data_IF_380634262000
#
_entry.id   IF_380634262000
#
_cell.length_a   1.000
_cell.length_b   1.000
_cell.length_c   1.000
_cell.angle_alpha   90.00
_cell.angle_beta   90.00
_cell.angle_gamma   90.00
#
_symmetry.space_group_name_H-M   'P 1'
#
loop_
_entity.id
_entity.type
_entity.pdbx_description
1 polymer ?
#
# COMPACT_ATOMS: atom_id res chain seq x y z
N UNK A 1 -60.09 -8.87 4.22
CA UNK A 1 -59.24 -9.86 3.70
C UNK A 1 -58.22 -8.66 2.75
N UNK A 2 -58.54 -8.18 0.89
CA UNK A 2 -57.83 -7.75 0.20
C UNK A 2 -57.03 -6.77 0.94
N UNK A 3 -57.62 -5.75 1.21
CA UNK A 3 -56.92 -4.67 2.01
C UNK A 3 -55.85 -5.26 2.54
N UNK A 4 -55.48 -6.03 3.71
CA UNK A 4 -54.67 -6.25 4.72
C UNK A 4 -53.47 -7.15 3.62
N UNK A 5 -53.56 -7.80 2.55
CA UNK A 5 -52.93 -8.60 1.82
C UNK A 5 -52.61 -7.24 1.02
N UNK A 6 -52.90 -6.58 0.64
CA UNK A 6 -52.15 -5.43 -0.40
C UNK A 6 -51.16 -4.73 0.41
N UNK A 7 -51.61 -4.13 1.61
CA UNK A 7 -50.71 -3.79 2.80
C UNK A 7 -49.54 -4.42 3.20
N UNK A 8 -49.54 -5.66 3.36
CA UNK A 8 -48.33 -6.55 3.95
C UNK A 8 -47.19 -6.77 2.10
N UNK A 9 -47.96 -6.60 0.93
CA UNK A 9 -47.29 -6.42 -0.03
C UNK A 9 -46.67 -5.36 -0.54
N UNK A 10 -47.00 -4.04 -0.07
CA UNK A 10 -46.16 -3.13 0.17
C UNK A 10 -45.42 -2.57 0.94
N UNK A 11 -45.76 -3.13 2.50
CA UNK A 11 -44.58 -3.37 3.55
C UNK A 11 -43.18 -4.32 2.60
N UNK A 12 -43.90 -5.22 2.37
CA UNK A 12 -42.52 -6.46 1.71
C UNK A 12 -42.16 -5.48 0.64
N UNK A 13 -42.27 -4.57 -0.37
CA UNK A 13 -41.89 -4.34 -1.51
C UNK A 13 -41.15 -2.85 -1.04
N UNK A 14 -41.66 -2.20 -0.14
CA UNK A 14 -41.20 -1.33 0.53
C UNK A 14 -39.61 -1.63 1.51
N UNK A 15 -39.78 -2.73 2.22
CA UNK A 15 -38.36 -3.42 2.70
C UNK A 15 -37.60 -3.71 1.73
N UNK A 16 -37.91 -4.56 0.69
CA UNK A 16 -36.89 -4.99 -0.53
C UNK A 16 -36.12 -4.06 -1.25
N UNK A 17 -37.00 -2.78 -1.30
CA UNK A 17 -36.82 -1.29 -2.18
C UNK A 17 -35.85 -0.97 -1.33
N UNK A 18 -36.16 -0.97 0.48
CA UNK A 18 -34.78 -0.05 0.81
C UNK A 18 -33.52 -1.02 1.19
N UNK A 19 -33.84 -2.18 1.27
CA UNK A 19 -32.21 -3.29 1.00
C UNK A 19 -31.91 -3.16 -0.63
N UNK A 20 -32.80 -2.85 -1.91
CA UNK A 20 -31.88 -2.74 -3.32
C UNK A 20 -31.38 -1.72 -2.73
N UNK A 21 -31.77 -0.01 -2.58
CA UNK A 21 -31.56 1.40 -2.41
C UNK A 21 -29.82 1.29 -1.60
N UNK A 22 -29.86 0.11 -0.51
CA UNK A 22 -28.70 0.08 0.41
C UNK A 22 -27.12 -0.60 -0.42
N UNK A 23 -28.13 -1.45 -1.10
CA UNK A 23 -26.98 -2.28 -1.86
C UNK A 23 -26.05 -1.09 -3.50
N UNK A 24 -27.15 0.06 -3.72
CA UNK A 24 -27.43 0.65 -5.03
C UNK A 24 -26.20 1.90 -4.43
N UNK A 25 -25.45 1.90 -3.15
CA UNK A 25 -25.19 2.70 -2.72
C UNK A 25 -23.52 3.08 -2.88
N UNK A 26 -22.85 2.02 -3.68
CA UNK A 26 -21.19 2.43 -3.40
C UNK A 26 -20.72 0.92 -4.56
N UNK A 27 -21.56 1.70 -6.17
CA UNK A 27 -20.22 0.95 -7.42
C UNK A 27 -19.02 1.26 -6.98
N UNK A 28 -18.35 0.23 -7.13
CA UNK A 28 -17.10 -0.08 -7.16
C UNK A 28 -16.43 -0.07 -5.77
N UNK A 29 -17.24 -0.44 -4.54
CA UNK A 29 -16.99 -0.76 -3.33
C UNK A 29 -17.83 -2.31 -2.97
N UNK A 30 -16.94 -3.22 -2.54
CA UNK A 30 -17.46 -4.25 -1.83
C UNK A 30 -16.85 -4.24 -0.68
N UNK A 31 -17.71 -5.25 0.15
CA UNK A 31 -17.10 -5.84 1.69
C UNK A 31 -17.39 -7.37 1.93
N UNK A 32 -16.89 -8.29 2.25
CA UNK A 32 -16.52 -9.35 2.71
C UNK A 32 -16.65 -9.60 4.40
N UNK A 33 -17.51 -10.22 4.97
CA UNK A 33 -17.82 -10.27 6.45
C UNK A 33 -17.70 -11.61 6.65
N UNK A 34 -16.76 -11.95 7.65
CA UNK A 34 -16.50 -13.73 7.83
C UNK A 34 -16.41 -14.80 7.06
N UNK A 35 -15.79 -14.25 5.95
CA UNK A 35 -14.93 -14.85 4.57
C UNK A 35 -14.13 -15.90 5.09
N UNK A 36 -14.11 -17.02 4.21
CA UNK A 36 -12.89 -17.84 4.47
C UNK A 36 -11.59 -18.01 3.13
N UNK A 37 -10.81 -17.56 3.33
CA UNK A 37 -9.71 -17.46 2.48
C UNK A 37 -8.46 -18.76 3.26
N UNK A 38 -8.64 -19.75 2.16
CA UNK A 38 -7.46 -20.70 2.87
C UNK A 38 -7.61 -21.02 4.23
N UNK A 39 -8.63 -21.34 4.39
CA UNK A 39 -9.23 -21.69 5.33
C UNK A 39 -9.36 -20.97 6.74
N UNK A 40 -8.51 -19.42 6.54
CA UNK A 40 -8.87 -18.48 7.71
C UNK A 40 -9.57 -17.84 7.57
N UNK A 41 -9.86 -17.10 8.86
CA UNK A 41 -11.27 -15.94 9.18
C UNK A 41 -10.61 -14.54 8.17
N UNK A 42 -11.27 -14.05 7.80
CA UNK A 42 -10.64 -12.93 6.84
C UNK A 42 -11.81 -12.13 6.35
N UNK A 43 -11.86 -10.99 6.70
CA UNK A 43 -12.60 -9.69 6.61
C UNK A 43 -11.58 -8.50 5.66
N UNK A 44 -12.57 -8.32 4.56
CA UNK A 44 -11.99 -7.77 3.55
C UNK A 44 -12.99 -6.91 2.90
N UNK A 45 -12.68 -5.53 2.24
CA UNK A 45 -13.11 -4.58 1.33
C UNK A 45 -12.30 -4.46 0.21
N UNK A 46 -12.95 -4.35 -0.47
CA UNK A 46 -12.36 -4.37 -2.44
C UNK A 46 -12.87 -3.14 -2.76
N UNK A 47 -12.18 -2.15 -3.30
CA UNK A 47 -12.14 -0.68 -3.60
C UNK A 47 -11.84 -0.56 -5.07
N UNK A 48 -12.51 0.11 -6.25
CA UNK A 48 -12.05 -0.16 -7.44
C UNK A 48 -11.26 1.45 -7.92
N UNK A 49 -10.01 1.11 -7.66
CA UNK A 49 -9.40 2.85 -8.01
C UNK A 49 -9.22 3.02 -9.26
N UNK A 50 -10.43 2.14 -10.35
CA UNK A 50 -10.48 3.46 -11.75
C UNK A 50 -11.81 4.20 -11.36
N UNK A 51 -12.32 4.06 -10.58
CA UNK A 51 -12.79 5.50 -10.15
C UNK A 51 -12.70 6.39 -9.63
N UNK A 52 -12.33 7.19 -10.55
CA UNK A 52 -11.44 8.47 -10.35
C UNK A 52 -12.04 9.46 -8.83
N UNK A 53 -13.09 9.15 -8.48
CA UNK A 53 -13.89 10.07 -7.04
C UNK A 53 -13.01 9.27 -6.02
N UNK A 54 -12.34 8.23 -6.18
CA UNK A 54 -11.90 7.47 -5.01
C UNK A 54 -10.60 8.21 -4.68
N UNK A 55 -10.37 8.51 -3.19
CA UNK A 55 -9.13 9.25 -2.63
C UNK A 55 -8.75 8.50 -1.85
N UNK A 56 -7.44 8.11 -1.34
CA UNK A 56 -7.08 7.34 -0.28
C UNK A 56 -5.93 8.86 0.53
N UNK A 57 -6.01 8.71 1.50
CA UNK A 57 -5.13 9.18 2.75
C UNK A 57 -5.21 8.87 4.16
N UNK A 58 -4.00 8.93 4.59
CA UNK A 58 -3.58 8.52 6.20
C UNK A 58 -4.45 9.73 6.76
N UNK A 59 -4.37 9.45 8.19
CA UNK A 59 -4.88 10.32 9.45
C UNK A 59 -4.01 9.93 10.23
N UNK A 60 -3.86 11.26 11.21
CA UNK A 60 -3.04 10.91 12.63
C UNK A 60 -4.14 11.27 13.50
N UNK A 61 -3.64 10.56 14.90
CA UNK A 61 -4.86 11.27 15.77
C UNK A 61 -4.63 12.33 16.13
N UNK A 62 -5.67 13.27 16.56
CA UNK A 62 -5.96 14.42 17.41
C UNK A 62 -4.82 14.79 18.36
N UNK A 63 -4.09 14.10 18.75
CA UNK A 63 -3.50 14.23 20.33
C UNK A 63 -1.60 14.23 19.40
N UNK A 64 -1.59 13.54 17.71
CA UNK A 64 -0.64 13.13 17.53
C UNK A 64 0.96 14.78 17.26
N UNK A 65 2.15 14.19 17.98
CA UNK A 65 2.61 12.59 17.59
C UNK A 65 2.69 11.86 19.07
N UNK A 66 2.01 12.02 20.00
CA UNK A 66 2.17 11.41 21.07
C UNK A 66 0.67 11.03 21.81
N UNK A 67 -0.03 10.61 20.36
CA UNK A 67 -1.11 10.75 20.83
C UNK A 67 -2.28 9.46 20.33
N UNK A 68 -3.59 9.09 21.25
CA UNK A 68 -3.70 8.47 19.84
C UNK A 68 -5.52 8.62 20.16
N UNK A 69 -6.37 7.88 19.35
CA UNK A 69 -7.65 7.94 19.49
C UNK A 69 -8.90 6.32 19.50
N UNK A 70 -9.83 6.54 19.70
CA UNK A 70 -10.49 5.10 19.13
C UNK A 70 -10.68 5.26 17.47
N UNK A 71 -10.96 3.97 17.07
CA UNK A 71 -11.25 3.92 15.66
C UNK A 71 -12.24 4.38 14.95
N UNK A 72 -13.32 4.54 15.67
CA UNK A 72 -14.62 5.25 15.78
C UNK A 72 -14.09 6.92 15.80
N UNK A 73 -13.16 7.40 16.43
CA UNK A 73 -13.11 8.74 16.44
C UNK A 73 -12.66 9.00 15.24
N UNK A 74 -12.00 8.82 14.54
CA UNK A 74 -11.44 8.64 13.24
C UNK A 74 -12.60 8.71 12.07
N UNK A 75 -13.40 8.12 12.41
CA UNK A 75 -14.55 7.43 11.06
C UNK A 75 -15.30 8.50 11.48
N UNK A 76 -16.01 9.01 12.54
CA UNK A 76 -16.97 10.09 12.76
C UNK A 76 -16.05 11.23 12.55
N UNK A 77 -15.10 11.63 12.50
CA UNK A 77 -14.33 13.23 12.11
C UNK A 77 -14.08 13.18 10.80
N UNK A 78 -13.72 12.52 9.96
CA UNK A 78 -13.37 12.29 9.01
C UNK A 78 -14.33 11.70 7.64
N UNK A 79 -15.45 10.87 8.46
CA UNK A 79 -16.68 10.06 7.50
C UNK A 79 -16.03 9.54 5.89
N UNK A 80 -15.02 8.55 6.28
CA UNK A 80 -14.80 7.74 4.96
C UNK A 80 -15.42 6.70 4.67
N UNK A 81 -15.17 6.89 3.24
CA UNK A 81 -16.33 5.29 2.85
C UNK A 81 -15.66 4.44 3.34
N UNK A 82 -14.41 3.93 3.38
CA UNK A 82 -13.79 3.18 4.05
C UNK A 82 -12.23 2.90 4.73
N UNK A 83 -12.07 2.26 5.78
CA UNK A 83 -11.14 2.52 6.42
C UNK A 83 -10.52 1.58 7.11
N UNK A 84 -8.94 1.31 7.38
CA UNK A 84 -8.47 0.20 7.96
C UNK A 84 -7.14 0.63 9.30
N UNK A 85 -6.90 0.00 9.97
CA UNK A 85 -5.93 0.82 10.78
C UNK A 85 -4.42 0.84 10.24
N UNK A 86 -3.72 1.77 10.59
CA UNK A 86 -1.94 1.65 9.47
C UNK A 86 -0.88 1.46 10.39
N UNK A 87 -0.05 2.21 10.39
CA UNK A 87 1.77 1.49 10.24
C UNK A 87 1.52 1.74 11.96
N UNK A 88 2.52 0.83 12.36
CA UNK A 88 3.24 0.73 13.61
C UNK A 88 3.72 1.85 14.75
N UNK A 89 3.40 1.88 15.47
CA UNK A 89 3.79 2.58 16.63
C UNK A 89 4.19 2.30 18.03
N UNK A 90 5.16 2.90 18.59
CA UNK A 90 5.84 2.35 19.87
C UNK A 90 4.61 2.28 21.11
N UNK A 91 4.17 1.74 21.65
CA UNK A 91 2.68 1.49 22.69
C UNK A 91 3.51 2.64 23.53
N UNK A 92 4.55 2.67 24.57
CA UNK A 92 4.90 3.19 25.39
C UNK A 92 4.68 5.08 25.19
N UNK A 93 5.62 5.11 23.81
CA UNK A 93 5.72 6.91 23.74
C UNK A 93 5.28 7.08 22.31
N UNK A 94 3.99 6.53 21.98
CA UNK A 94 2.90 7.05 20.91
C UNK A 94 3.42 6.94 19.58
N UNK A 95 4.63 7.15 19.54
CA UNK A 95 5.52 7.24 18.09
C UNK A 95 5.00 6.50 17.60
N UNK A 96 4.87 6.70 16.24
CA UNK A 96 4.68 5.83 15.05
C UNK A 96 6.35 5.73 14.22
N UNK A 97 6.33 4.73 13.62
CA UNK A 97 7.42 3.65 13.19
C UNK A 97 7.49 4.24 12.16
N UNK A 98 6.76 4.18 11.19
CA UNK A 98 6.81 4.51 9.28
C UNK A 98 6.65 6.26 8.96
N UNK A 99 7.20 6.09 7.89
CA UNK A 99 6.78 7.55 7.37
C UNK A 99 4.97 7.72 6.76
N UNK A 100 5.13 8.86 7.34
CA UNK A 100 2.93 9.29 7.16
C UNK A 100 3.61 10.72 6.27
N UNK A 101 2.95 10.93 4.67
CA UNK A 101 2.79 11.97 4.02
C UNK A 101 1.10 11.81 3.89
N UNK A 102 0.68 12.94 4.15
CA UNK A 102 -1.06 13.82 4.13
C UNK A 102 -0.93 15.22 3.07
N UNK A 103 -1.56 14.76 2.13
CA UNK A 103 -1.75 15.82 1.15
C UNK A 103 -0.62 16.64 0.54
N UNK A 104 0.51 15.87 0.73
CA UNK A 104 1.58 16.45 -0.04
C UNK A 104 3.27 16.50 1.27
N UNK A 105 2.25 17.13 2.31
CA UNK A 105 3.02 17.20 3.74
C UNK A 105 3.76 16.23 4.24
N UNK A 106 5.32 15.63 4.70
CA UNK A 106 5.49 14.74 5.42
C UNK A 106 5.26 15.12 6.98
N UNK A 107 4.33 14.42 7.65
CA UNK A 107 4.03 14.08 9.12
C UNK A 107 4.20 13.36 9.74
N UNK A 108 5.16 12.22 9.37
CA UNK A 108 5.88 11.73 10.50
C UNK A 108 7.55 10.95 9.57
N UNK A 109 8.29 11.55 10.19
CA UNK A 109 9.57 10.94 9.88
C UNK A 109 9.92 9.45 10.16
N UNK A 110 9.63 8.65 9.78
CA UNK A 110 9.83 7.03 10.01
C UNK A 110 10.98 6.33 9.18
N UNK A 111 11.45 4.83 9.35
CA UNK A 111 12.13 4.41 8.98
C UNK A 111 12.01 2.79 8.13
N UNK A 112 10.63 2.91 8.39
CA UNK A 112 10.00 1.76 7.54
C UNK A 112 9.85 1.59 5.97
N UNK A 113 10.73 0.91 5.35
CA UNK A 113 10.97 0.85 4.12
C UNK A 113 9.51 -0.19 2.99
N UNK A 114 8.48 -0.46 3.66
CA UNK A 114 7.53 -0.75 2.65
C UNK A 114 6.31 0.29 2.59
N UNK A 115 5.71 1.20 1.48
CA UNK A 115 4.82 1.86 1.55
C UNK A 115 3.96 1.51 0.64
N UNK A 116 2.36 2.19 1.20
CA UNK A 116 1.42 2.59 -0.09
C UNK A 116 1.32 4.27 -0.03
N UNK A 117 1.90 4.45 -1.25
CA UNK A 117 1.98 4.95 -1.82
C UNK A 117 0.95 5.92 -2.85
N UNK A 118 0.29 6.97 -3.03
CA UNK A 118 -0.31 7.60 -3.52
C UNK A 118 0.51 8.99 -4.27
N UNK A 119 0.37 8.94 -5.66
CA UNK A 119 0.84 9.53 -6.48
C UNK A 119 -0.04 10.91 -6.76
N UNK A 120 0.60 12.23 -7.28
CA UNK A 120 -0.66 13.71 -7.30
C UNK A 120 -1.22 13.33 -8.64
N UNK A 121 -0.81 12.09 -9.49
CA UNK A 121 -1.77 12.03 -10.33
C UNK A 121 -2.98 10.87 -10.33
N UNK A 122 -3.16 10.25 -8.67
CA UNK A 122 -4.13 9.96 -8.14
C UNK A 122 -3.74 8.04 -8.51
N UNK A 123 -2.68 7.63 -8.58
CA UNK A 123 -2.16 6.55 -9.32
C UNK A 123 -1.46 6.00 -7.58
N UNK A 124 -1.39 4.63 -7.68
CA UNK A 124 -1.68 4.12 -6.34
C UNK A 124 -0.53 2.69 -6.55
N UNK A 125 0.78 2.80 -5.54
CA UNK A 125 1.91 1.99 -5.65
C UNK A 125 2.29 1.36 -4.09
N UNK A 126 2.76 -0.05 -4.27
CA UNK A 126 3.27 -0.48 -3.09
C UNK A 126 4.94 -0.44 -3.14
N UNK A 127 5.16 0.37 -3.08
CA UNK A 127 6.81 0.93 -3.24
C UNK A 127 7.92 0.42 -2.47
N UNK A 128 9.22 0.15 -2.77
CA UNK A 128 10.22 0.37 -1.80
C UNK A 128 10.96 1.67 -1.40
N UNK A 129 10.51 2.52 -0.29
CA UNK A 129 11.32 3.27 0.35
C UNK A 129 13.20 3.20 0.04
N UNK A 130 13.29 4.12 -0.13
CA UNK A 130 15.48 3.98 0.24
C UNK A 130 15.37 4.37 1.62
N UNK A 131 16.58 3.69 2.44
CA UNK A 131 16.67 4.00 3.64
C UNK A 131 17.38 4.98 3.98
N UNK A 132 17.43 6.32 3.05
CA UNK A 132 17.83 7.63 3.27
C UNK A 132 16.65 8.13 4.27
N UNK A 133 17.20 9.16 4.93
CA UNK A 133 15.82 10.06 5.44
C UNK A 133 15.69 10.96 4.34
N UNK A 134 16.96 11.01 3.79
CA UNK A 134 16.84 12.68 2.70
C UNK A 134 15.92 12.57 1.60
N UNK A 135 15.36 11.70 1.26
CA UNK A 135 15.03 11.46 0.28
C UNK A 135 12.94 12.89 0.43
N UNK A 136 12.97 13.64 -0.59
CA UNK A 136 11.78 14.69 -0.54
C UNK A 136 10.89 14.18 -0.52
N UNK A 137 9.78 13.00 0.05
CA UNK A 137 8.71 12.85 0.10
C UNK A 137 7.41 13.55 -0.35
N UNK A 138 7.85 14.95 -0.78
CA UNK A 138 6.67 15.70 -1.09
C UNK A 138 6.24 15.54 -2.26
N UNK A 139 6.69 14.85 -3.60
CA UNK A 139 6.57 13.84 -4.44
C UNK A 139 4.78 13.31 -3.97
N UNK A 140 4.69 12.71 -3.11
CA UNK A 140 3.93 11.47 -2.99
C UNK A 140 2.31 12.52 -2.55
N UNK A 141 1.43 12.38 -3.03
CA UNK A 141 0.06 12.86 -2.33
C UNK A 141 -0.45 12.32 -0.93
N UNK A 142 -0.29 10.99 -1.07
CA UNK A 142 -0.37 10.61 0.64
C UNK A 142 0.91 9.39 0.39
N UNK A 143 1.33 9.15 1.79
CA UNK A 143 1.85 7.85 1.66
C UNK A 143 2.18 7.18 3.24
N UNK A 144 1.91 6.21 3.29
CA UNK A 144 2.05 5.68 4.42
C UNK A 144 2.86 4.29 4.21
N UNK A 145 4.42 4.19 5.00
CA UNK A 145 4.71 3.24 5.76
C UNK A 145 4.61 2.31 6.26
N UNK A 146 4.70 1.26 5.70
CA UNK A 146 4.37 0.48 6.82
C UNK A 146 5.19 -0.98 6.87
N UNK A 147 4.60 -2.50 6.41
CA UNK A 147 5.96 -3.40 5.79
C UNK A 147 5.48 -4.24 7.50
N UNK A 148 5.84 -6.04 6.70
CA UNK A 148 6.82 -6.09 5.68
C UNK A 148 5.96 -6.31 4.24
N UNK A 149 7.02 -6.20 3.38
CA UNK A 149 6.16 -6.57 2.09
C UNK A 149 5.65 -8.06 2.03
N UNK A 150 4.60 -8.02 1.75
CA UNK A 150 4.04 -9.42 1.66
C UNK A 150 3.97 -10.22 0.10
N UNK A 151 3.71 -9.60 -1.25
CA UNK A 151 3.47 -9.63 -2.40
C UNK A 151 4.72 -8.98 -3.37
N UNK A 152 5.53 -9.49 -4.13
CA UNK A 152 6.22 -8.25 -5.37
C UNK A 152 5.56 -9.22 -6.60
N UNK A 153 4.81 -8.58 -7.37
CA UNK A 153 5.06 -9.29 -8.98
C UNK A 153 4.33 -10.59 -8.49
N UNK A 154 3.11 -10.89 -7.88
CA UNK A 154 2.52 -12.11 -7.36
C UNK A 154 3.25 -13.14 -6.50
N UNK A 155 4.46 -12.66 -6.51
CA UNK A 155 5.04 -14.00 -5.52
C UNK A 155 5.33 -13.52 -4.23
N UNK A 156 5.10 -14.62 -3.50
CA UNK A 156 5.65 -14.43 -1.81
C UNK A 156 6.79 -13.93 -1.35
N UNK A 157 6.31 -12.53 -0.87
CA UNK A 157 8.05 -12.02 -0.36
C UNK A 157 8.13 -12.53 0.90
N UNK A 158 7.19 -11.42 2.22
CA UNK A 158 7.00 -12.25 3.31
C UNK A 158 8.19 -11.97 4.21
N UNK A 159 9.56 -11.23 3.69
CA UNK A 159 10.85 -11.23 4.02
C UNK A 159 11.33 -10.08 5.21
N UNK A 160 10.25 -10.60 6.09
CA UNK A 160 10.83 -9.02 7.39
C UNK A 160 12.07 -8.34 8.00
N UNK A 161 13.01 -9.91 7.73
CA UNK A 161 14.53 -9.82 8.19
C UNK A 161 14.72 -8.41 7.41
N UNK A 162 15.35 -9.16 5.39
CA UNK A 162 15.68 -7.74 4.88
C UNK A 162 14.92 -6.98 4.89
N UNK A 163 13.94 -6.47 5.40
CA UNK A 163 13.49 -5.20 5.13
C UNK A 163 13.83 -4.52 6.73
N UNK A 164 14.32 -5.17 7.39
CA UNK A 164 15.09 -4.61 9.00
C UNK A 164 14.27 -4.46 10.01
N UNK A 165 13.51 -5.22 10.35
CA UNK A 165 12.49 -5.85 11.40
C UNK A 165 13.56 -7.14 11.85
N UNK A 166 13.48 -6.20 13.18
CA UNK A 166 14.27 -7.02 14.16
C UNK A 166 13.74 -7.84 15.50
N UNK A 167 12.39 -6.84 15.72
CA UNK A 167 11.55 -7.94 16.71
C UNK A 167 10.56 -8.80 15.98
N UNK A 168 11.04 -9.63 17.51
CA UNK A 168 10.33 -11.31 17.12
C UNK A 168 9.19 -11.45 17.22
N UNK A 169 8.60 -10.51 17.77
CA UNK A 169 7.16 -10.50 17.74
C UNK A 169 5.83 -10.36 16.56
N UNK A 170 6.83 -9.57 15.22
CA UNK A 170 6.38 -9.68 14.27
C UNK A 170 6.17 -10.70 13.13
N UNK A 171 7.26 -11.68 13.77
CA UNK A 171 7.29 -12.86 13.28
C UNK A 171 6.28 -13.70 13.64
N UNK A 172 5.93 -13.67 14.72
CA UNK A 172 4.85 -14.78 15.71
C UNK A 172 3.34 -14.89 15.31
N UNK A 173 2.69 -16.05 15.04
CA UNK A 173 1.49 -15.48 14.82
C UNK A 173 0.22 -15.03 15.70
N UNK A 174 -0.56 -13.84 14.86
CA UNK A 174 -1.47 -12.96 15.03
C UNK A 174 -2.28 -12.34 14.81
N UNK A 175 -3.45 -11.46 15.43
CA UNK A 175 -4.38 -10.92 14.03
C UNK A 175 -3.77 -10.34 12.83
N UNK A 176 -4.05 -10.14 11.86
CA UNK A 176 -2.86 -9.05 10.92
C UNK A 176 -3.90 -8.29 9.67
N UNK A 177 -3.27 -7.55 9.64
CA UNK A 177 -3.97 -6.01 8.50
C UNK A 177 -3.06 -6.19 7.49
N UNK A 178 -3.81 -6.11 6.20
CA UNK A 178 -2.92 -6.20 4.89
C UNK A 178 -3.49 -5.36 3.96
N UNK A 179 -2.80 -4.99 3.18
CA UNK A 179 -3.53 -4.09 2.12
C UNK A 179 -2.69 -4.88 0.81
N UNK A 180 -3.32 -4.57 -0.61
CA UNK A 180 -2.85 -5.12 -1.36
C UNK A 180 -3.59 -4.45 -3.00
N UNK A 181 -2.70 -4.51 -4.20
CA UNK A 181 -3.08 -4.11 -5.30
C UNK A 181 -3.92 -5.29 -5.92
N UNK A 182 -4.60 -5.60 -6.95
CA UNK A 182 -4.78 -6.44 -7.65
C UNK A 182 -4.11 -5.61 -9.41
N UNK A 183 -3.96 -6.44 -10.52
CA UNK A 183 -3.57 -6.30 -11.64
C UNK A 183 -4.47 -5.08 -12.37
N UNK A 184 -6.24 -5.50 -11.83
CA UNK A 184 -6.80 -4.89 -12.32
C UNK A 184 -7.04 -3.54 -11.58
N UNK A 185 -6.40 -3.21 -11.44
CA UNK A 185 -6.49 -1.29 -10.28
C UNK A 185 -7.66 -1.44 -9.09
N UNK A 186 -7.90 -2.79 -8.45
CA UNK A 186 -8.80 -2.41 -7.29
C UNK A 186 -7.47 -2.46 -5.60
N UNK A 187 -8.04 -1.80 -5.00
CA UNK A 187 -7.23 -1.92 -3.49
C UNK A 187 -8.36 -2.86 -2.85
N UNK A 188 -7.27 -4.12 -2.00
CA UNK A 188 -8.03 -4.53 -1.23
C UNK A 188 -7.12 -4.57 0.32
N UNK A 189 -8.50 -4.52 1.45
CA UNK A 189 -7.89 -4.08 2.71
C UNK A 189 -8.40 -5.06 3.22
N UNK A 190 -7.64 -5.83 3.84
CA UNK A 190 -8.33 -7.06 4.60
C UNK A 190 -7.72 -7.10 5.76
N UNK A 191 -8.36 -7.94 7.09
CA UNK A 191 -8.09 -8.10 8.78
C UNK A 191 -8.08 -9.89 8.35
N UNK A 192 -7.03 -10.30 8.76
CA UNK A 192 -7.06 -12.11 8.62
C UNK A 192 -7.44 -11.77 10.88
N UNK A 193 -8.82 -12.40 10.69
CA UNK A 193 -8.89 -12.23 12.32
C UNK A 193 -8.51 -13.35 13.08
N UNK A 194 -8.02 -13.82 12.82
CA UNK A 194 -7.39 -15.19 13.73
C UNK A 194 -5.95 -15.03 13.63
N UNK A 195 -5.02 -16.10 14.54
CA UNK A 195 -3.24 -15.92 14.35
C UNK A 195 -3.33 -16.54 13.30
N UNK A 196 -1.89 -15.56 12.44
CA UNK A 196 -1.57 -15.92 10.90
C UNK A 196 -0.45 -15.58 11.11
N UNK A 197 0.74 -16.11 10.77
CA UNK A 197 1.85 -15.65 10.12
C UNK A 197 1.71 -14.78 8.86
N UNK A 198 3.09 -13.92 8.30
CA UNK A 198 3.24 -13.00 7.76
C UNK A 198 3.02 -14.22 5.98
N UNK A 199 3.51 -15.25 6.12
CA UNK A 199 3.70 -16.12 5.18
C UNK A 199 2.51 -16.46 4.73
N UNK A 200 1.17 -16.42 5.81
CA UNK A 200 -0.14 -17.30 5.46
C UNK A 200 -0.63 -15.35 5.05
N UNK A 201 -0.24 -14.13 5.80
CA UNK A 201 -0.96 -13.69 5.20
C UNK A 201 -0.50 -13.07 3.78
N UNK A 202 0.47 -13.33 3.33
CA UNK A 202 0.79 -13.26 1.68
C UNK A 202 -0.05 -14.13 1.18
N UNK A 203 -0.17 -15.52 1.11
CA UNK A 203 -0.99 -16.30 0.27
C UNK A 203 -2.49 -16.16 0.39
N UNK A 204 -2.94 -15.37 1.28
CA UNK A 204 -4.10 -14.49 1.46
C UNK A 204 -4.71 -13.91 0.55
N UNK A 205 -3.59 -12.71 1.21
CA UNK A 205 -3.37 -11.55 -0.47
C UNK A 205 -3.52 -11.97 -1.43
N UNK A 206 -2.27 -12.78 -2.09
CA UNK A 206 -2.52 -13.64 -3.55
C UNK A 206 -3.69 -14.16 -3.77
N UNK A 207 -4.27 -14.75 -2.84
CA UNK A 207 -5.90 -15.74 -3.25
C UNK A 207 -6.68 -14.59 -3.56
N UNK A 208 -6.52 -13.57 -2.56
CA UNK A 208 -7.56 -12.67 -3.12
C UNK A 208 -7.80 -11.81 -4.13
N UNK A 209 -6.51 -12.13 -5.13
CA UNK A 209 -6.15 -11.52 -6.65
C UNK A 209 -5.37 -10.10 -6.33
N UNK A 210 -4.50 -10.23 -5.39
CA UNK A 210 -3.56 -9.39 -5.40
C UNK A 210 -1.98 -9.82 -5.97
N UNK A 211 -1.58 -8.95 -6.86
CA UNK A 211 -0.09 -8.90 -7.28
C UNK A 211 1.10 -8.23 -6.32
N UNK A 212 0.68 -7.46 -5.76
CA UNK A 212 1.42 -6.51 -4.61
C UNK A 212 0.77 -6.37 -3.37
N UNK A 213 1.77 -6.48 -2.51
CA UNK A 213 0.34 -6.28 -0.74
C UNK A 213 1.48 -6.03 0.27
N UNK A 214 0.87 -5.54 1.33
CA UNK A 214 2.11 -5.27 2.39
C UNK A 214 1.24 -5.42 3.72
N UNK A 215 2.26 -5.87 4.63
CA UNK A 215 1.47 -5.88 5.88
C UNK A 215 1.03 -4.41 6.76
N UNK A 216 0.16 -4.27 7.81
CA UNK A 216 -0.21 -3.73 8.60
C UNK A 216 0.38 -3.99 9.97
N UNK A 217 0.21 -2.27 10.60
CA UNK A 217 -0.08 -3.16 12.48
C UNK A 217 -0.53 -4.18 12.45
N UNK A 218 -0.79 -4.75 13.48
CA UNK A 218 -1.65 -6.33 13.39
C UNK A 218 -2.19 -6.05 15.08
N UNK A 219 -2.44 -7.57 15.28
CA UNK A 219 -2.82 -7.43 17.00
C UNK A 219 -3.91 -6.92 17.00
N UNK A 220 -3.95 -6.62 18.26
CA UNK A 220 -4.83 -5.53 19.30
C UNK A 220 -5.14 -4.32 17.85
N UNK A 221 -4.50 -3.50 17.22
CA UNK A 221 -4.60 -2.84 15.91
C UNK A 221 -5.23 -3.25 15.09
N UNK A 222 -5.51 -4.33 14.79
CA UNK A 222 -6.43 -4.72 13.73
C UNK A 222 -7.84 -3.97 13.70
N UNK A 223 -8.16 -3.22 12.50
CA UNK A 223 -9.47 -2.57 12.24
C UNK A 223 -9.84 -2.57 10.92
N UNK A 224 -10.87 -2.20 10.53
CA UNK A 224 -11.49 -2.54 9.23
C UNK A 224 -13.17 -1.83 9.47
N UNK A 225 -13.26 -0.95 8.20
CA UNK A 225 -15.01 -0.15 8.63
C UNK A 225 -15.24 0.30 7.06
N UNK A 226 -16.34 -0.29 6.57
CA UNK A 226 -16.90 -0.14 5.21
C UNK A 226 -18.62 0.54 5.40
N UNK A 227 -18.37 1.72 4.63
CA UNK A 227 -20.02 2.16 4.20
C UNK A 227 -20.65 1.91 5.51
N UNK A 228 -20.45 2.69 6.75
CA UNK A 228 -21.30 3.00 7.94
C UNK A 228 -21.15 1.45 8.69
N UNK A 229 -20.57 0.23 8.55
CA UNK A 229 -20.55 -0.89 9.05
C UNK A 229 -18.61 -1.27 9.93
N UNK A 230 -18.76 -0.82 11.35
CA UNK A 230 -17.45 -1.44 11.71
C UNK A 230 -17.22 -3.26 11.69
N UNK A 231 -16.93 -3.55 10.19
CA UNK A 231 -16.42 -4.69 10.33
C UNK A 231 -15.74 -5.34 11.05
N UNK A 232 -14.36 -4.42 11.59
CA UNK A 232 -13.64 -5.62 12.87
C UNK A 232 -13.01 -4.12 13.67
N UNK A 233 -13.69 -4.15 14.84
CA UNK A 233 -13.29 -3.40 16.23
C UNK A 233 -11.74 -3.49 16.91
N UNK A 234 -10.59 -2.41 15.94
CA UNK A 234 -9.28 -2.59 17.65
C UNK A 234 -9.69 -2.76 18.89
N UNK A 235 -8.71 -3.22 19.45
CA UNK A 235 -9.00 -3.56 20.75
C UNK A 235 -7.58 -2.28 21.71
N UNK A 236 -7.18 -1.59 21.14
CA UNK A 236 -6.03 -0.38 21.29
C UNK A 236 -6.92 0.38 20.68
N UNK A 237 -6.49 1.75 21.10
CA UNK A 237 -6.60 3.26 20.58
C UNK A 237 -5.51 3.58 19.63
N UNK A 238 -5.17 3.89 18.60
CA UNK A 238 -4.77 4.11 17.43
C UNK A 238 -3.91 5.24 17.34
N UNK A 239 -2.31 5.50 16.74
CA UNK A 239 -2.05 6.92 16.33
C UNK A 239 -2.33 7.33 14.90
N UNK A 240 -2.97 6.30 14.39
CA UNK A 240 -2.91 6.55 12.85
C UNK A 240 -3.80 5.51 12.19
N UNK A 241 -4.43 5.57 11.02
CA UNK A 241 -5.11 5.06 10.16
C UNK A 241 -5.13 5.06 8.72
N UNK A 242 -5.30 3.91 7.56
CA UNK A 242 -5.65 4.62 6.49
C UNK A 242 -7.32 4.76 5.72
N UNK A 243 -7.42 6.18 5.00
CA UNK A 243 -8.56 6.27 5.13
C UNK A 243 -9.00 6.32 3.05
N UNK A 244 -10.24 5.81 3.06
CA UNK A 244 -10.29 6.14 1.63
C UNK A 244 -11.82 6.73 1.59
N UNK A 245 -12.05 7.47 0.52
CA UNK A 245 -12.97 8.36 0.55
C UNK A 245 -13.47 8.60 -0.99
N UNK A 246 -14.85 9.08 -1.26
CA UNK A 246 -15.62 9.02 -2.27
C UNK A 246 -16.30 10.20 -2.73
N UNK A 247 -15.53 11.16 -3.36
CA UNK A 247 -15.91 12.49 -3.75
C UNK A 247 -16.98 12.26 -4.89
N UNK A 248 -18.46 13.50 -4.64
CA UNK A 248 -18.05 14.92 -4.08
C UNK A 248 -18.47 14.79 -2.92
N UNK A 249 -19.28 13.51 -2.68
CA UNK A 249 -19.76 13.50 -1.05
C UNK A 249 -19.09 14.19 0.06
N UNK A 250 -18.03 14.23 -0.38
CA UNK A 250 -16.60 14.51 0.98
C UNK A 250 -15.27 15.63 0.38
N UNK A 251 -16.09 16.75 0.05
CA UNK A 251 -14.50 17.35 -0.28
C UNK A 251 -13.86 17.39 0.68
N UNK A 252 -13.05 16.58 0.55
CA UNK A 252 -11.42 16.31 1.46
C UNK A 252 -10.88 17.27 2.39
N UNK A 253 -11.01 17.71 3.76
CA UNK A 253 -11.35 18.72 4.48
C UNK A 253 -9.84 18.34 5.39
N UNK A 254 -8.79 18.34 4.40
CA UNK A 254 -7.43 18.06 4.78
C UNK A 254 -7.00 17.88 6.32
N UNK A 255 -7.49 19.00 6.75
CA UNK A 255 -7.29 20.01 8.30
C UNK A 255 -8.15 18.68 9.50
N UNK A 256 -9.18 17.92 8.90
CA UNK A 256 -9.76 16.85 9.40
C UNK A 256 -8.66 15.26 9.10
N UNK A 257 -7.84 15.55 8.27
CA UNK A 257 -6.81 14.56 8.66
C UNK A 257 -5.26 14.68 9.63
N UNK A 258 -5.55 15.56 9.75
CA UNK A 258 -4.31 16.32 10.57
C UNK A 258 -4.56 16.90 11.72
N UNK A 259 -3.36 16.81 12.80
CA UNK A 259 -3.96 17.71 14.16
C UNK A 259 -4.07 18.68 13.85
N UNK A 260 -4.70 19.29 15.12
CA UNK A 260 -4.56 20.85 15.06
C UNK A 260 -3.03 21.68 15.70
N UNK A 261 -2.13 20.97 15.87
CA UNK A 261 -0.87 21.40 15.97
C UNK A 261 -0.38 21.97 14.70
N UNK A 262 -0.63 20.99 13.71
CA UNK A 262 -0.12 20.90 12.20
C UNK A 262 -1.22 21.38 11.80
N UNK A 263 -1.42 22.78 11.40
CA UNK A 263 -2.40 23.62 10.67
C UNK A 263 -1.68 24.09 9.82
N UNK A 264 -1.69 23.66 7.90
CA UNK A 264 -1.48 24.46 7.32
C UNK A 264 -1.33 26.22 6.76
N UNK A 265 -0.67 26.76 7.59
CA UNK A 265 -0.67 28.08 7.36
C UNK A 265 -0.08 28.35 6.01
N UNK A 266 -0.44 27.55 5.34
CA UNK A 266 -0.29 28.08 3.70
C UNK A 266 -0.72 27.11 2.52
N UNK A 267 -1.33 26.04 2.71
CA UNK A 267 -1.96 24.96 2.00
C UNK A 267 -2.93 25.61 1.15
N UNK A 268 -2.42 25.96 -0.36
CA UNK A 268 -2.76 25.86 -1.45
C UNK A 268 -3.04 24.73 -1.88
N UNK A 269 -4.81 24.10 -1.98
CA UNK A 269 -5.07 23.03 -2.33
C UNK A 269 -4.56 22.82 -3.59
N UNK A 270 -3.74 21.93 -4.73
CA UNK A 270 -3.68 22.20 -5.97
C UNK A 270 -4.74 21.34 -6.41
N UNK A 271 -5.49 21.42 -7.45
CA UNK A 271 -7.22 20.80 -7.27
C UNK A 271 -6.57 19.45 -7.88
N UNK A 272 -8.36 19.18 -7.14
CA UNK A 272 -7.83 17.61 -6.64
C UNK A 272 -8.11 16.75 -7.70
N UNK A 273 -8.64 17.02 -9.11
CA UNK A 273 -9.33 16.62 -10.13
C UNK A 273 -8.57 16.82 -11.55
N UNK A 274 -7.53 17.39 -11.79
CA UNK A 274 -6.81 17.02 -12.73
C UNK A 274 -6.27 15.83 -13.31
N UNK A 275 -6.53 14.66 -13.00
CA UNK A 275 -5.57 13.50 -14.24
C UNK A 275 -5.19 14.00 -15.63
N UNK A 276 -3.55 13.98 -15.85
CA UNK A 276 -3.50 13.85 -16.85
C UNK A 276 -3.46 12.23 -17.57
N UNK A 277 -3.56 11.97 -18.69
CA UNK A 277 -3.40 10.61 -19.27
C UNK A 277 -2.10 9.77 -18.93
N UNK A 278 -2.39 8.49 -18.35
CA UNK A 278 -1.51 7.53 -17.92
C UNK A 278 -0.36 8.21 -18.38
N UNK A 279 1.05 8.36 -17.73
CA UNK A 279 2.40 8.60 -18.57
C UNK A 279 3.29 7.51 -18.08
N UNK A 280 3.68 6.69 -19.19
CA UNK A 280 4.28 5.75 -18.63
C UNK A 280 5.25 6.39 -17.88
N UNK A 281 5.59 5.25 -17.13
CA UNK A 281 6.82 5.21 -16.03
C UNK A 281 8.11 5.35 -16.36
N UNK A 282 7.93 7.22 -16.45
CA UNK A 282 9.22 7.62 -16.83
C UNK A 282 10.67 7.37 -15.39
N UNK A 283 11.58 6.19 -15.80
CA UNK A 283 12.29 5.32 -14.86
C UNK A 283 13.41 6.78 -14.29
N UNK A 284 12.88 6.66 -12.72
CA UNK A 284 14.02 7.52 -12.03
C UNK A 284 15.16 8.00 -12.72
N UNK A 285 15.95 9.45 -12.90
CA UNK A 285 17.15 8.83 -13.01
C UNK A 285 18.41 8.82 -11.77
N UNK A 286 18.95 8.11 -12.68
CA UNK A 286 20.21 7.28 -11.77
C UNK A 286 21.27 8.60 -12.12
N UNK A 287 21.01 9.64 -10.43
CA UNK A 287 21.99 10.60 -10.14
C UNK A 287 23.65 9.95 -10.85
N UNK A 288 23.94 10.82 -11.80
CA UNK A 288 25.26 10.71 -12.16
C UNK A 288 26.52 10.71 -10.96
N UNK A 289 27.35 10.37 -11.30
CA UNK A 289 28.14 10.39 -10.32
C UNK A 289 28.97 11.54 -10.18
N UNK A 290 29.20 12.31 -9.16
CA UNK A 290 30.12 13.18 -9.18
C UNK A 290 31.65 12.74 -8.76
N UNK A 291 32.35 13.13 -9.83
CA UNK A 291 33.95 12.60 -9.94
C UNK A 291 34.13 13.87 -8.78
N UNK A 292 34.79 13.74 -7.84
CA UNK A 292 35.83 14.03 -6.59
C UNK A 292 37.29 13.95 -6.76
N UNK A 293 37.46 14.63 -7.79
CA UNK A 293 39.38 15.05 -7.20
C UNK A 293 40.02 14.45 -6.54
N UNK A 294 40.31 13.93 -5.81
CA UNK A 294 41.68 14.04 -4.44
C UNK A 294 42.64 13.64 -5.54
N UNK A 295 43.87 14.80 -4.77
CA UNK A 295 45.07 15.23 -4.87
C UNK A 295 45.78 14.24 -4.02
N UNK A 296 46.98 13.46 -5.38
CA UNK A 296 48.41 12.89 -4.53
C UNK A 296 48.96 12.46 -2.97
N UNK A 297 48.99 11.54 -3.02
CA UNK A 297 49.95 11.19 -1.83
C UNK A 297 50.31 9.59 -1.94
N UNK A 298 51.90 9.54 -2.28
CA UNK A 298 52.66 8.49 -2.27
C UNK A 298 52.26 7.32 -1.02
N UNK A 299 52.30 5.88 -1.34
CA UNK A 299 53.05 5.04 -0.65
C UNK A 299 52.83 3.81 -1.18
N UNK A 300 54.16 2.74 -1.29
CA UNK A 300 53.87 1.42 -1.29
C UNK A 300 53.07 0.17 -2.09
N UNK A 301 53.20 0.13 -3.27
CA UNK A 301 53.52 -1.20 -4.17
C UNK A 301 54.26 -2.28 -3.66
N UNK A 302 54.06 -3.26 -2.85
CA UNK A 302 54.91 -4.55 -2.36
C UNK A 302 53.60 -5.23 -2.01
N UNK A 303 53.72 -6.61 -2.13
CA UNK A 303 53.36 -7.69 -1.62
C UNK A 303 51.32 -7.64 -1.72
N UNK A 304 50.85 -7.80 -2.75
CA UNK A 304 49.79 -8.84 -2.86
C UNK A 304 49.67 -9.39 -4.06
N UNK A 305 50.60 -9.81 -5.06
CA UNK A 305 50.50 -9.93 -6.69
C UNK A 305 50.57 -11.74 -6.48
N UNK A 306 50.04 -12.28 -5.85
CA UNK A 306 49.32 -13.63 -5.76
C UNK A 306 48.86 -14.51 -5.03
N UNK A 307 46.97 -14.45 -5.32
CA UNK A 307 46.17 -15.38 -5.11
C UNK A 307 44.78 -14.90 -6.11
N UNK A 308 44.66 -14.59 -7.26
CA UNK A 308 43.62 -14.07 -8.06
C UNK A 308 43.76 -14.93 -9.65
N UNK A 309 44.29 -15.91 -9.34
CA UNK A 309 44.20 -16.85 -11.04
C UNK A 309 43.47 -18.41 -9.83
N UNK A 310 41.47 -18.15 -9.96
CA UNK A 310 41.15 -19.48 -10.04
C UNK A 310 39.41 -18.83 -9.90
N UNK A 311 39.02 -18.41 -11.15
CA UNK A 311 37.63 -18.38 -11.07
C UNK A 311 37.07 -19.01 -11.88
N UNK A 312 36.40 -20.26 -12.73
CA UNK A 312 36.06 -21.14 -13.15
C UNK A 312 34.79 -20.61 -13.80
N UNK A 313 34.53 -20.62 -15.25
CA UNK A 313 33.10 -20.32 -15.90
C UNK A 313 32.02 -20.79 -15.39
N UNK A 314 30.85 -19.63 -14.78
CA UNK A 314 29.38 -19.86 -14.40
C UNK A 314 28.63 -20.11 -15.65
N UNK A 315 28.38 -21.60 -15.48
CA UNK A 315 27.82 -22.49 -16.45
C UNK A 315 26.02 -21.76 -16.16
N UNK A 316 25.45 -21.26 -17.60
CA UNK A 316 24.21 -20.42 -17.44
C UNK A 316 23.52 -21.65 -17.60
N UNK A 317 22.73 -22.00 -16.67
CA UNK A 317 21.04 -23.09 -16.77
C UNK A 317 20.05 -22.65 -16.99
N UNK A 318 19.69 -22.82 -18.32
CA UNK A 318 18.41 -21.97 -18.57
C UNK A 318 17.93 -20.99 -18.88
N UNK A 319 17.58 -21.00 -20.14
CA UNK A 319 16.33 -20.08 -20.63
C UNK A 319 15.59 -20.19 -21.17
N UNK A 320 14.36 -19.82 -20.18
CA UNK A 320 12.81 -19.36 -20.60
C UNK A 320 12.09 -18.35 -21.91
N UNK A 321 11.94 -18.69 -22.48
CA UNK A 321 11.48 -18.35 -23.78
C UNK A 321 9.78 -18.11 -23.73
N UNK A 322 9.24 -16.97 -22.48
CA UNK A 322 7.52 -17.18 -22.89
C UNK A 322 7.18 -16.50 -24.25
N UNK A 323 6.51 -17.53 -25.12
CA UNK A 323 6.02 -16.77 -26.29
C UNK A 323 4.65 -16.41 -26.05
N UNK A 324 4.20 -15.22 -26.59
CA UNK A 324 2.99 -14.85 -26.29
C UNK A 324 2.05 -15.15 -27.38
N UNK A 325 0.69 -15.99 -27.44
CA UNK A 325 0.48 -16.13 -28.50
C UNK A 325 -1.07 -14.73 -28.29
N UNK A 326 -0.61 -13.75 -29.41
CA UNK A 326 -1.53 -12.52 -29.86
C UNK A 326 -2.41 -12.59 -30.84
N UNK A 327 -4.12 -12.50 -30.03
CA UNK A 327 -4.89 -11.93 -30.79
C UNK A 327 -4.88 -10.76 -30.85
N UNK A 328 -5.08 -10.11 -32.30
CA UNK A 328 -4.30 -8.70 -32.49
C UNK A 328 -4.45 -7.07 -31.83
N UNK A 329 -3.35 -6.56 -32.33
CA UNK A 329 -3.82 -5.12 -31.90
C UNK A 329 -2.39 -4.27 -31.22
N UNK A 330 -1.14 -5.02 -30.49
CA UNK A 330 -0.24 -4.19 -29.98
C UNK A 330 1.00 -4.95 -30.25
N UNK A 331 1.73 -4.01 -30.47
CA UNK A 331 3.32 -4.20 -30.98
C UNK A 331 3.72 -4.24 -29.07
N UNK A 332 4.38 -5.99 -29.02
CA UNK A 332 4.72 -6.46 -27.79
C UNK A 332 6.63 -5.57 -27.99
N UNK A 333 7.31 -4.87 -27.09
CA UNK A 333 8.74 -5.30 -26.55
C UNK A 333 8.79 -6.54 -25.30
N UNK A 334 9.82 -7.15 -25.98
CA UNK A 334 10.15 -8.35 -25.50
C UNK A 334 11.31 -8.19 -24.36
N UNK A 335 11.63 -8.25 -23.11
CA UNK A 335 12.54 -8.13 -22.07
C UNK A 335 12.95 -9.13 -21.77
N UNK A 336 14.65 -9.24 -22.16
CA UNK A 336 15.34 -10.31 -21.54
C UNK A 336 15.51 -10.12 -20.03
N UNK A 337 15.35 -10.62 -19.21
CA UNK A 337 15.83 -10.54 -17.62
C UNK A 337 17.26 -11.71 -17.30
N UNK A 338 18.08 -10.68 -16.67
CA UNK A 338 19.52 -11.50 -16.02
C UNK A 338 19.43 -11.05 -15.26
N UNK A 339 20.12 -11.50 -14.04
CA UNK A 339 20.33 -12.05 -13.07
C UNK A 339 22.04 -11.88 -12.81
N UNK A 340 22.61 -10.93 -12.63
CA UNK A 340 24.63 -10.84 -12.43
C UNK A 340 24.68 -10.30 -11.35
N UNK A 341 25.76 -10.75 -10.56
CA UNK A 341 25.80 -10.46 -8.44
C UNK A 341 24.95 -9.91 -8.23
N UNK A 342 23.76 -10.78 -7.74
CA UNK A 342 22.50 -10.08 -6.97
C UNK A 342 21.90 -9.11 -7.46
N UNK A 343 22.11 -8.71 -8.57
CA UNK A 343 21.06 -7.38 -9.24
C UNK A 343 20.48 -7.59 -10.36
N UNK A 344 19.08 -7.16 -10.39
CA UNK A 344 17.83 -7.62 -11.59
C UNK A 344 18.92 -6.18 -12.23
N UNK A 345 18.77 -6.38 -13.72
CA UNK A 345 18.84 -6.20 -15.32
C UNK A 345 18.40 -6.33 -16.38
N UNK A 346 17.52 -5.21 -16.80
CA UNK A 346 16.88 -5.07 -17.82
C UNK A 346 17.79 -4.86 -18.89
N UNK A 347 17.45 -5.73 -20.10
CA UNK A 347 18.20 -5.11 -21.59
C UNK A 347 16.93 -4.86 -22.73
N UNK A 348 16.82 -3.91 -22.76
CA UNK A 348 15.75 -3.75 -24.30
C UNK A 348 16.52 -4.07 -25.83
N UNK A 349 16.65 -4.83 -26.51
CA UNK A 349 17.01 -4.96 -27.87
C UNK A 349 16.90 -3.85 -28.41
N UNK A 350 17.99 -3.03 -28.33
CA UNK A 350 18.14 -1.74 -29.39
C UNK A 350 18.78 -2.32 -30.66
N UNK A 351 18.24 -3.23 -31.77
CA UNK A 351 18.49 -2.76 -32.73
C UNK A 351 18.67 -1.08 -33.06
N UNK A 352 20.17 -0.81 -33.59
CA UNK A 352 19.87 0.53 -34.71
C UNK A 352 19.76 0.19 -35.79
N UNK A 353 18.71 0.54 -36.31
CA UNK A 353 18.67 0.87 -37.95
C UNK A 353 18.71 2.60 -38.41
N UNK A 354 19.40 3.19 -39.34
CA UNK A 354 19.86 4.09 -39.68
C UNK A 354 19.88 5.16 -38.63
#
# INVERSE_FOLDING_TARGET
MLRFVQMQITYAMAVALLFHIADFAYTGIAYHYAGRVLGLRVHFVTIDLNDARIAIMPAVSQSFPRGTERFSSFIHRTNPIAAINGTFFDTRTLRTLGDIVIGGMHINAGWLSTALAVLESGAVHIVNLPRSTDENLSHFRALLACGPRLLAGGRVWAFAIGEGFKDKRLMRRARRSAIGLTPYGKLIMAVIDQPATLTESAKVMRALGCTEAMNLDGGSSCGLYCGGRMLVRPRRRLTNVLLVFRAPRHPLRIWQLLPPTIQPVSYKPKGWFKRTKPAQVAQMPSRKGRTSQSTDGNGDDGEMRASLERITPIRVRGAVTLRPTLSAGFRSFAYVMFIIDGKTRFITNKRTAE
#
